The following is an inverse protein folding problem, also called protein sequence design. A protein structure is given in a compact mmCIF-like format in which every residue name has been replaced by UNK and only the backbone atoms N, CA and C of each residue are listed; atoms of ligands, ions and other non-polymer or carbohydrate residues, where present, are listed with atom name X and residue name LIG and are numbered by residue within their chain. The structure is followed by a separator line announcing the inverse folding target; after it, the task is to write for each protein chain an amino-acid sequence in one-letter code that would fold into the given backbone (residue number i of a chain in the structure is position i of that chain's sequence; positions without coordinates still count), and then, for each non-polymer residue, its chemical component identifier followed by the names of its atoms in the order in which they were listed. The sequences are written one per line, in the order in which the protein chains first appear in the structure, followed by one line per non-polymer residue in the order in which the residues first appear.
data_IF_891904751888
#
_entry.id   IF_891904751888
#
_cell.length_a   1.000
_cell.length_b   1.000
_cell.length_c   1.000
_cell.angle_alpha   90.00
_cell.angle_beta   90.00
_cell.angle_gamma   90.00
#
_symmetry.space_group_name_H-M   'P 1'
#
loop_
_entity.id
_entity.type
_entity.pdbx_description
1 polymer ?
#
# COMPACT_ATOMS: atom_id res chain seq x y z
N UNK A 1 -6.35 11.36 6.25
CA UNK A 1 -5.76 11.14 7.91
C UNK A 1 -5.82 9.71 7.96
N UNK A 2 -6.85 8.59 7.18
CA UNK A 2 -6.72 7.33 7.54
C UNK A 2 -5.44 6.84 6.51
N UNK A 3 -5.37 7.23 5.53
CA UNK A 3 -4.28 6.61 4.60
C UNK A 3 -3.02 6.83 4.95
N UNK A 4 -2.34 7.91 5.89
CA UNK A 4 -1.80 8.49 6.07
C UNK A 4 -0.84 7.39 7.94
N UNK A 5 -2.36 6.92 7.94
CA UNK A 5 -2.08 6.59 9.16
C UNK A 5 -1.57 4.97 8.97
N UNK A 6 -2.31 4.52 7.90
CA UNK A 6 -2.17 2.89 7.31
C UNK A 6 -0.59 2.91 6.65
N UNK A 7 -0.22 3.97 5.84
CA UNK A 7 1.16 4.25 5.69
C UNK A 7 2.33 4.21 6.38
N UNK A 8 1.99 4.97 7.28
CA UNK A 8 2.98 4.94 8.78
C UNK A 8 3.10 3.43 9.67
N UNK A 9 1.79 2.09 9.37
CA UNK A 9 1.79 1.26 10.16
C UNK A 9 2.47 0.28 9.38
N UNK A 10 2.67 0.81 7.75
CA UNK A 10 3.31 -0.18 6.54
C UNK A 10 4.38 0.12 6.62
N UNK A 11 4.96 1.58 7.28
CA UNK A 11 6.26 1.69 7.15
C UNK A 11 6.75 1.43 8.60
N UNK A 12 6.50 1.31 9.50
CA UNK A 12 6.56 0.98 10.85
C UNK A 12 7.54 -0.69 11.08
N UNK A 13 6.96 -1.37 9.99
CA UNK A 13 7.33 -2.84 9.76
C UNK A 13 8.69 -3.01 9.01
N UNK A 14 9.03 -1.62 8.12
CA UNK A 14 10.43 -1.64 8.04
C UNK A 14 11.63 -0.56 8.16
N UNK A 15 10.86 0.09 9.40
CA UNK A 15 12.18 1.02 9.66
C UNK A 15 12.88 0.96 10.15
N UNK A 16 13.25 -0.59 10.65
CA UNK A 16 15.11 -0.71 11.52
C UNK A 16 15.30 -1.71 10.56
N UNK A 17 14.93 -1.92 9.51
CA UNK A 17 15.59 -3.28 8.73
C UNK A 17 16.60 -2.54 7.75
N UNK A 18 17.73 -2.89 7.60
CA UNK A 18 18.64 -2.72 6.32
C UNK A 18 17.56 -3.38 4.75
N UNK A 19 18.35 -2.68 3.62
CA UNK A 19 17.57 -3.07 2.36
C UNK A 19 17.66 -4.42 2.27
N UNK A 20 19.07 -5.35 2.25
CA UNK A 20 19.06 -6.73 2.16
C UNK A 20 17.99 -7.80 3.28
N UNK A 21 17.34 -6.66 4.75
CA UNK A 21 16.55 -7.78 5.69
C UNK A 21 15.04 -7.12 5.00
N UNK A 22 15.01 -6.23 4.38
CA UNK A 22 13.33 -5.63 3.99
C UNK A 22 13.12 -6.63 2.69
N UNK A 23 14.11 -6.93 1.57
CA UNK A 23 13.89 -8.03 0.78
C UNK A 23 13.65 -9.63 1.62
N UNK A 24 14.28 -9.73 2.27
CA UNK A 24 13.94 -11.00 3.07
C UNK A 24 12.91 -11.27 3.83
N UNK A 25 12.05 -10.44 4.19
CA UNK A 25 10.79 -10.39 4.46
C UNK A 25 9.95 -11.53 4.00
N UNK A 26 9.99 -11.69 2.76
CA UNK A 26 9.21 -12.83 1.87
C UNK A 26 9.14 -14.25 2.76
N UNK A 27 10.48 -14.42 3.54
CA UNK A 27 10.69 -15.49 4.13
C UNK A 27 9.91 -15.85 5.75
N UNK A 28 9.86 -14.47 6.58
CA UNK A 28 9.24 -14.57 7.28
C UNK A 28 7.86 -14.27 7.36
N UNK A 29 6.91 -15.63 7.09
CA UNK A 29 5.57 -15.85 7.30
C UNK A 29 4.60 -14.45 7.84
N UNK A 30 5.44 -14.23 9.24
CA UNK A 30 4.87 -13.53 10.40
C UNK A 30 4.60 -12.32 9.64
N UNK A 31 5.81 -11.72 9.46
CA UNK A 31 5.88 -10.40 8.81
C UNK A 31 5.39 -10.06 7.80
N UNK A 32 5.49 -10.93 6.86
CA UNK A 32 4.69 -11.13 5.48
C UNK A 32 3.23 -10.98 5.70
N UNK A 33 2.84 -11.69 6.38
CA UNK A 33 1.21 -11.32 6.68
C UNK A 33 0.92 -9.88 7.44
N UNK A 34 1.83 -9.31 8.34
CA UNK A 34 1.29 -8.12 8.62
C UNK A 34 1.17 -7.13 7.53
N UNK A 35 2.58 -7.06 6.69
CA UNK A 35 2.73 -6.20 5.50
C UNK A 35 1.79 -6.72 4.53
N UNK A 36 0.86 -7.55 4.11
CA UNK A 36 -0.22 -7.68 3.60
C UNK A 36 -1.22 -7.40 4.12
N UNK A 37 -1.53 -6.99 5.57
CA UNK A 37 -2.55 -6.28 6.26
C UNK A 37 -2.78 -4.86 5.38
N UNK A 38 -1.54 -4.16 6.54
CA UNK A 38 -1.44 -2.80 5.75
C UNK A 38 -1.55 -2.39 4.64
N UNK A 39 -0.64 -3.03 3.65
CA UNK A 39 -1.26 -2.93 1.93
C UNK A 39 -2.96 -2.89 1.33
N UNK A 40 -3.16 -4.00 2.41
CA UNK A 40 -5.47 -3.90 2.25
C UNK A 40 -5.66 -2.93 2.99
N UNK A 41 -5.07 -2.24 3.81
CA UNK A 41 -6.08 -1.42 4.25
C UNK A 41 -5.15 0.28 4.18
N UNK A 42 -4.38 0.35 3.09
CA UNK A 42 -4.61 1.27 2.10
C UNK A 42 -4.80 1.53 1.18
N UNK A 43 -5.14 0.33 0.15
CA UNK A 43 -6.30 -0.43 -0.62
C UNK A 43 -7.38 -0.03 -0.58
N UNK A 44 -7.73 -0.41 0.54
CA UNK A 44 -9.49 -0.20 0.98
C UNK A 44 -9.64 1.12 1.01
N UNK A 45 -8.75 1.86 1.71
CA UNK A 45 -9.35 3.40 1.82
C UNK A 45 -8.94 4.21 0.34
N UNK A 46 -8.22 3.73 -0.52
CA UNK A 46 -8.24 4.23 -1.85
C UNK A 46 -9.10 3.68 -2.27
N UNK A 47 -10.13 2.72 -2.48
CA UNK A 47 -11.06 2.06 -3.16
C UNK A 47 -12.32 3.23 -2.65
N UNK A 48 -12.57 3.31 -1.18
CA UNK A 48 -13.57 4.06 -0.50
C UNK A 48 -13.26 4.81 -0.97
N UNK A 49 -12.79 5.77 -1.18
CA UNK A 49 -12.57 7.41 -1.51
C UNK A 49 -12.69 7.67 -2.74
N UNK A 50 -12.27 6.76 -3.38
CA UNK A 50 -12.53 6.81 -5.12
C UNK A 50 -14.04 6.77 -5.16
N UNK A 51 -15.00 5.84 -4.65
CA UNK A 51 -16.31 5.51 -4.48
C UNK A 51 -16.92 6.89 -4.34
N UNK A 52 -16.66 7.53 -2.58
CA UNK A 52 -17.32 8.45 -2.68
C UNK A 52 -17.03 9.99 -3.35
N UNK A 53 -16.02 10.13 -4.24
CA UNK A 53 -15.39 11.16 -4.88
C UNK A 53 -16.47 10.30 -6.12
N UNK A 54 -17.01 9.62 -6.49
CA UNK A 54 -17.58 9.15 -7.48
C UNK A 54 -16.27 9.05 -9.05
N UNK A 55 -14.93 8.77 -8.32
CA UNK A 55 -13.96 8.26 -9.27
C UNK A 55 -13.66 7.11 -10.08
N UNK A 56 -13.92 6.52 -11.09
CA UNK A 56 -13.65 5.81 -11.70
C UNK A 56 -11.77 4.98 -11.86
N UNK A 57 -11.38 4.86 -10.21
CA UNK A 57 -9.98 4.50 -10.26
C UNK A 57 -9.23 3.90 -11.19
N UNK A 58 -10.36 2.48 -11.76
CA UNK A 58 -9.54 1.69 -12.54
C UNK A 58 -9.09 2.69 -13.91
N UNK A 59 -9.28 3.27 -14.56
CA UNK A 59 -9.65 4.35 -15.58
C UNK A 59 -8.36 5.59 -15.33
N UNK A 60 -8.62 6.21 -13.71
CA UNK A 60 -7.48 6.55 -13.28
C UNK A 60 -6.17 6.52 -13.85
N UNK A 61 -5.95 4.84 -13.10
CA UNK A 61 -4.53 4.20 -13.09
C UNK A 61 -4.06 4.04 -14.33
N UNK A 62 -5.22 3.79 -15.55
CA UNK A 62 -4.71 3.63 -16.92
C UNK A 62 -4.40 4.90 -17.48
N UNK A 63 -4.84 5.95 -17.50
CA UNK A 63 -4.42 7.40 -17.95
C UNK A 63 -2.93 7.40 -17.35
N UNK A 64 -2.71 7.06 -15.91
CA UNK A 64 -1.94 7.43 -15.42
C UNK A 64 -0.32 6.52 -15.75
N UNK A 65 -0.58 5.73 -16.47
CA UNK A 65 0.23 4.78 -16.85
C UNK A 65 0.68 5.09 -17.87
N UNK A 66 -0.31 5.47 -18.93
CA UNK A 66 -0.20 6.50 -20.44
C UNK A 66 0.64 7.82 -20.37
N UNK A 67 0.66 8.50 -18.94
CA UNK A 67 1.02 9.60 -18.73
C UNK A 67 2.83 9.40 -18.73
N UNK A 68 3.00 8.18 -17.84
CA UNK A 68 4.30 7.76 -17.55
C UNK A 68 4.86 7.10 -18.41
N UNK A 69 4.49 6.34 -19.72
CA UNK A 69 5.40 5.70 -20.67
C UNK A 69 5.88 6.79 -21.84
#
# INVERSE_FOLDING_TARGET
MAITGEAGELLEIFQWLSEQESINIKKDLVVKEKVSHELADIILYIIRISDQLNINLSEAVQNKIEINN
#
